data_IF_985169710468
#
_entry.id   IF_985169710468
#
_cell.length_a   1.000
_cell.length_b   1.000
_cell.length_c   1.000
_cell.angle_alpha   90.00
_cell.angle_beta   90.00
_cell.angle_gamma   90.00
#
_symmetry.space_group_name_H-M   'P 1'
#
loop_
_entity.id
_entity.type
_entity.pdbx_description
1 polymer ?
#
# COMPACT_ATOMS: atom_id res chain seq x y z
N UNK A 1 24.48 -1.53 -1.70
CA UNK A 1 25.07 -0.93 -2.64
C UNK A 1 24.13 0.06 -1.80
N UNK A 2 24.86 1.81 -1.64
CA UNK A 2 23.96 2.73 -1.66
C UNK A 2 22.74 3.02 -1.97
N UNK A 3 22.54 2.42 -3.52
CA UNK A 3 21.47 2.37 -4.73
C UNK A 3 20.24 1.60 -4.19
N UNK A 4 20.46 0.68 -3.75
CA UNK A 4 19.84 -0.85 -3.07
C UNK A 4 19.52 0.22 -1.63
N UNK A 5 19.65 0.45 -1.12
CA UNK A 5 19.34 1.08 0.41
C UNK A 5 18.61 2.57 0.48
N UNK A 6 18.89 3.14 -0.58
CA UNK A 6 17.78 4.13 -1.14
C UNK A 6 17.10 3.91 -1.78
N UNK A 7 16.28 2.92 -2.43
CA UNK A 7 15.56 2.03 -3.02
C UNK A 7 14.39 1.66 -1.98
N UNK A 8 15.10 0.66 -1.11
CA UNK A 8 14.53 0.06 -0.24
C UNK A 8 13.72 1.00 0.75
N UNK A 9 14.44 2.28 1.07
CA UNK A 9 13.37 3.44 2.22
C UNK A 9 12.90 4.10 1.37
N UNK A 10 12.78 4.29 0.29
CA UNK A 10 11.87 4.95 -1.27
C UNK A 10 10.76 4.24 -1.12
N UNK A 11 10.50 2.43 -1.17
CA UNK A 11 9.68 1.94 -0.97
C UNK A 11 8.92 1.70 0.29
N UNK A 12 9.65 1.77 1.56
CA UNK A 12 9.08 2.22 2.70
C UNK A 12 8.43 3.30 3.05
N UNK A 13 8.71 4.26 2.57
CA UNK A 13 8.24 5.92 2.50
C UNK A 13 6.93 5.62 0.98
N UNK A 14 6.67 5.40 0.46
CA UNK A 14 5.84 5.09 -0.83
C UNK A 14 4.82 4.08 -0.46
N UNK A 15 5.13 3.38 0.29
CA UNK A 15 3.71 2.22 0.85
C UNK A 15 3.51 3.01 2.39
N UNK A 16 4.13 3.78 3.43
CA UNK A 16 3.63 4.17 4.43
C UNK A 16 2.97 5.91 3.84
N UNK A 17 3.02 6.29 3.01
CA UNK A 17 2.04 6.96 2.24
C UNK A 17 0.63 7.23 1.99
N UNK A 18 1.08 5.83 1.12
CA UNK A 18 -0.01 5.18 0.45
C UNK A 18 -1.05 4.84 1.54
N UNK A 19 -0.67 4.01 2.54
CA UNK A 19 -1.37 3.75 3.29
C UNK A 19 -1.91 4.67 4.50
N UNK A 20 -1.20 5.33 4.78
CA UNK A 20 -2.38 6.91 5.20
C UNK A 20 -3.21 6.98 4.69
N UNK A 21 -2.78 8.05 3.31
CA UNK A 21 -3.41 8.18 2.42
C UNK A 21 -5.08 7.81 2.26
N UNK A 22 -4.62 6.37 1.67
CA UNK A 22 -5.80 5.38 1.62
C UNK A 22 -6.78 5.41 3.52
N UNK A 23 -5.83 5.56 4.27
CA UNK A 23 -6.67 5.84 5.58
C UNK A 23 -7.63 6.72 6.00
N UNK A 24 -6.67 8.20 5.59
CA UNK A 24 -7.49 9.45 5.55
C UNK A 24 -8.89 9.51 4.13
N UNK A 25 -8.10 9.10 3.06
CA UNK A 25 -9.60 9.34 1.80
C UNK A 25 -10.83 8.66 2.94
N UNK A 26 -10.85 7.03 3.32
CA UNK A 26 -11.37 5.89 4.09
C UNK A 26 -12.36 7.00 4.95
N UNK A 27 -11.86 7.54 6.15
CA UNK A 27 -12.08 8.80 7.17
C UNK A 27 -12.99 9.86 6.71
N UNK A 28 -12.28 10.56 5.32
CA UNK A 28 -13.05 11.20 4.95
C UNK A 28 -15.05 11.29 4.31
N UNK A 29 -14.85 9.73 3.81
CA UNK A 29 -15.61 9.32 2.87
C UNK A 29 -17.18 8.71 4.36
N UNK A 30 -16.51 9.07 5.29
CA UNK A 30 -17.56 8.65 6.34
C UNK A 30 -17.52 7.22 6.96
N UNK A 31 -16.35 6.34 6.62
CA UNK A 31 -15.80 5.28 6.87
C UNK A 31 -16.96 4.18 6.41
N UNK A 32 -16.99 4.19 5.01
CA UNK A 32 -18.10 3.00 3.50
C UNK A 32 -17.19 1.87 3.90
N UNK A 33 -18.14 0.88 4.23
CA UNK A 33 -17.98 -0.30 4.41
C UNK A 33 -17.00 -0.68 6.20
N UNK A 34 -16.46 -1.90 6.29
CA UNK A 34 -15.55 -1.88 7.29
C UNK A 34 -14.33 -2.13 7.41
N UNK A 35 -13.70 -1.60 8.67
CA UNK A 35 -12.20 -1.68 8.47
C UNK A 35 -11.25 -2.91 8.06
N UNK A 36 -12.14 -3.85 7.99
CA UNK A 36 -11.55 -5.29 7.50
C UNK A 36 -11.66 -4.92 5.81
N UNK A 37 -12.95 -4.58 5.24
CA UNK A 37 -12.95 -4.40 3.74
C UNK A 37 -11.89 -3.65 3.39
N UNK A 38 -11.59 -2.52 4.36
CA UNK A 38 -10.64 -1.82 3.38
C UNK A 38 -8.97 -1.93 3.27
N UNK A 39 -8.44 -3.03 4.69
CA UNK A 39 -7.48 -4.08 5.15
C UNK A 39 -7.55 -5.08 3.70
N UNK A 40 -8.79 -5.77 3.60
CA UNK A 40 -8.88 -6.44 2.01
C UNK A 40 -8.43 -6.38 1.12
N UNK A 41 -8.87 -5.07 0.58
CA UNK A 41 -8.80 -4.46 -0.82
C UNK A 41 -7.25 -3.74 -0.88
N UNK A 42 -6.37 -3.28 0.29
CA UNK A 42 -5.33 -3.10 0.12
C UNK A 42 -4.46 -4.28 0.15
N UNK A 43 -4.66 -5.16 0.75
CA UNK A 43 -3.62 -6.45 0.71
C UNK A 43 -4.07 -7.22 -1.14
N UNK A 44 -5.44 -7.24 -1.79
CA UNK A 44 -5.51 -7.27 -3.19
C UNK A 44 -4.71 -6.54 -4.20
N UNK A 45 -3.98 -5.48 -3.54
CA UNK A 45 -3.36 -4.28 -4.99
C UNK A 45 -2.11 -4.84 -4.25
N UNK A 46 -1.23 -4.90 -2.87
CA UNK A 46 -0.02 -5.31 -2.80
C UNK A 46 0.38 -6.98 -3.00
N UNK A 47 -0.89 -7.87 -3.27
CA UNK A 47 -0.54 -9.16 -3.69
C UNK A 47 -0.53 -9.10 -5.78
N UNK A 48 -1.50 -8.36 -5.56
CA UNK A 48 -0.74 -8.03 -6.98
C UNK A 48 0.28 -7.16 -7.86
N UNK A 49 0.69 -6.65 -6.97
CA UNK A 49 2.17 -5.78 -7.34
C UNK A 49 3.16 -7.01 -7.25
N UNK A 50 3.22 -8.06 -5.77
CA UNK A 50 3.72 -8.86 -5.78
C UNK A 50 4.32 -9.85 -6.87
N UNK A 51 2.93 -10.50 -7.20
CA UNK A 51 2.40 -11.45 -8.31
C UNK A 51 3.03 -10.69 -10.01
N UNK A 52 3.04 -9.62 -10.13
CA UNK A 52 3.57 -9.26 -11.31
C UNK A 52 5.07 -8.94 -10.95
N UNK A 53 5.62 -8.63 -10.11
CA UNK A 53 7.13 -8.80 -10.02
C UNK A 53 7.60 -9.99 -10.13
N UNK A 54 7.02 -11.22 -9.87
CA UNK A 54 7.70 -12.29 -10.11
C UNK A 54 7.32 -12.96 -11.67
N UNK A 55 6.03 -12.76 -11.87
CA UNK A 55 6.09 -13.04 -13.39
C UNK A 55 6.95 -12.05 -14.28
N UNK A 56 7.84 -11.60 -13.97
CA UNK A 56 8.21 -10.92 -14.55
C UNK A 56 10.25 -11.37 -14.75
#
# INVERSE_FOLDING_TARGET
SGAEAEQVQFSIEFYTYALVGVGLDWISRQMPGTAKELVEKIEQVMIGTIVARISQ
#
